data_IF_587412815931
#
_entry.id   IF_587412815931
#
_cell.length_a   1.000
_cell.length_b   1.000
_cell.length_c   1.000
_cell.angle_alpha   90.00
_cell.angle_beta   90.00
_cell.angle_gamma   90.00
#
_symmetry.space_group_name_H-M   'P 1'
#
loop_
_entity.id
_entity.type
_entity.pdbx_description
1 polymer ?
#
# COMPACT_ATOMS: atom_id res chain seq x y z
N UNK A 1 -4.51 22.96 26.83
CA UNK A 1 -2.98 22.93 25.98
C UNK A 1 -3.43 21.99 24.30
N UNK A 2 -3.86 22.85 23.50
CA UNK A 2 -3.69 21.94 22.34
C UNK A 2 -2.50 21.33 21.72
N UNK A 3 -2.45 19.62 21.93
CA UNK A 3 -1.25 19.28 21.48
C UNK A 3 -1.38 19.20 19.81
N UNK A 4 -0.37 19.78 19.29
CA UNK A 4 -0.03 20.23 17.81
C UNK A 4 -0.15 19.19 17.17
N UNK A 5 -1.21 18.80 16.21
CA UNK A 5 -1.65 17.80 15.56
C UNK A 5 -1.02 18.40 14.40
N UNK A 6 -0.05 17.65 14.08
CA UNK A 6 0.70 17.54 12.58
C UNK A 6 0.44 17.04 11.39
N UNK A 7 -0.38 16.38 11.53
CA UNK A 7 -1.00 15.31 11.09
C UNK A 7 -1.98 15.82 10.04
N UNK A 8 -2.29 17.10 9.79
CA UNK A 8 -3.46 17.79 9.25
C UNK A 8 -2.75 18.93 8.09
N UNK A 9 -1.23 19.57 8.36
CA UNK A 9 -0.81 19.88 7.46
C UNK A 9 -0.06 19.37 5.98
N UNK A 10 -0.84 18.08 5.83
CA UNK A 10 0.13 17.65 4.23
C UNK A 10 -0.92 18.28 3.27
N UNK A 11 -0.50 19.47 2.97
CA UNK A 11 -1.38 19.68 1.33
C UNK A 11 -0.33 18.98 0.46
N UNK A 12 -0.16 17.82 -0.16
CA UNK A 12 0.31 17.20 -0.94
C UNK A 12 0.05 17.54 -2.15
N UNK A 13 0.47 18.11 -3.02
CA UNK A 13 0.67 18.68 -4.44
C UNK A 13 0.72 17.43 -5.52
N UNK A 14 -0.54 16.91 -5.10
CA UNK A 14 -0.39 15.82 -6.37
C UNK A 14 0.42 15.63 -6.93
N UNK A 15 1.44 15.14 -7.83
CA UNK A 15 1.89 14.90 -9.05
C UNK A 15 1.52 14.56 -9.89
N UNK A 16 0.99 15.54 -10.88
CA UNK A 16 0.00 14.82 -11.91
C UNK A 16 0.46 13.79 -12.93
N UNK A 17 1.80 13.77 -13.16
CA UNK A 17 2.36 12.78 -13.69
C UNK A 17 2.66 11.65 -13.30
N UNK A 18 3.19 11.49 -11.80
CA UNK A 18 3.10 10.41 -10.76
C UNK A 18 1.73 10.09 -10.76
N UNK A 19 0.59 10.76 -10.86
CA UNK A 19 -0.79 10.07 -10.63
C UNK A 19 -1.12 9.92 -12.55
N UNK A 20 -0.61 10.36 -13.60
CA UNK A 20 -0.73 9.57 -14.53
C UNK A 20 -0.30 8.37 -15.05
N UNK A 21 0.98 8.08 -14.48
CA UNK A 21 2.32 7.22 -14.33
C UNK A 21 1.09 5.61 -13.15
N UNK A 22 0.85 5.87 -12.30
CA UNK A 22 0.02 5.06 -11.21
C UNK A 22 -1.26 4.82 -11.94
N UNK A 23 -2.09 5.33 -12.65
CA UNK A 23 -3.30 4.87 -13.26
C UNK A 23 -2.81 4.45 -14.75
N UNK A 24 -1.89 4.44 -14.88
CA UNK A 24 -1.25 3.82 -16.47
C UNK A 24 -0.86 2.42 -15.94
N UNK A 25 -0.77 2.15 -15.04
CA UNK A 25 -0.13 1.23 -14.17
C UNK A 25 -1.30 0.32 -13.85
N UNK A 26 -2.37 0.63 -13.49
CA UNK A 26 -3.24 0.50 -12.91
C UNK A 26 -4.56 -0.32 -14.24
N UNK A 27 -4.65 0.76 -14.86
CA UNK A 27 -5.58 0.19 -15.73
C UNK A 27 -7.10 0.36 -15.59
N UNK A 28 -7.64 -0.92 -16.04
CA UNK A 28 -9.13 -1.04 -15.59
C UNK A 28 -9.36 -1.78 -14.31
N UNK A 29 -8.11 -1.81 -14.00
CA UNK A 29 -8.53 -2.97 -12.64
C UNK A 29 -8.97 -2.31 -11.49
N UNK A 30 -9.81 -3.24 -10.91
CA UNK A 30 -10.03 -2.45 -9.47
C UNK A 30 -8.97 -2.69 -8.50
N UNK A 31 -8.80 -1.62 -7.46
CA UNK A 31 -7.43 -1.40 -6.49
C UNK A 31 -8.38 -1.50 -4.81
N UNK A 32 -7.13 -2.58 -4.30
CA UNK A 32 -7.74 -2.76 -3.21
C UNK A 32 -6.45 -1.86 -2.56
N UNK A 33 -6.27 -1.26 -1.39
CA UNK A 33 -5.30 -0.66 -0.52
C UNK A 33 -5.50 -0.90 0.86
N UNK A 34 -4.16 -1.57 1.02
CA UNK A 34 -4.39 -1.64 2.55
C UNK A 34 -3.13 -1.20 2.92
N UNK A 35 -3.37 0.49 3.37
CA UNK A 35 -2.95 1.59 3.84
C UNK A 35 -2.50 1.73 5.39
N UNK A 36 -1.49 1.64 5.74
CA UNK A 36 -0.72 2.52 7.11
C UNK A 36 -0.68 0.34 7.75
N UNK A 37 -0.43 -0.15 7.22
CA UNK A 37 0.02 -1.51 7.66
C UNK A 37 1.20 -1.28 8.81
N UNK A 38 0.93 -2.09 10.02
CA UNK A 38 2.10 -2.64 10.67
C UNK A 38 2.24 -4.04 10.91
N UNK A 39 3.61 -4.36 11.36
CA UNK A 39 4.15 -5.55 11.12
C UNK A 39 3.51 -6.27 11.93
N UNK A 40 3.29 -7.56 10.82
CA UNK A 40 2.81 -9.29 10.64
C UNK A 40 1.34 -8.44 10.12
N UNK A 41 0.90 -7.54 9.69
CA UNK A 41 -0.48 -7.34 9.04
C UNK A 41 -0.30 -7.76 7.30
N UNK A 42 0.93 -7.34 7.21
CA UNK A 42 1.25 -7.78 5.99
C UNK A 42 1.38 -9.03 5.32
N UNK A 43 1.50 -10.26 5.97
CA UNK A 43 1.44 -11.85 5.93
C UNK A 43 0.31 -12.10 6.13
N UNK A 44 -0.49 -11.78 6.48
CA UNK A 44 -1.72 -12.04 6.81
C UNK A 44 -2.82 -11.38 5.49
N UNK A 45 -2.26 -10.39 5.49
CA UNK A 45 -3.18 -9.85 4.23
C UNK A 45 -2.70 -10.79 3.16
N UNK A 46 -1.92 -10.33 2.55
CA UNK A 46 -0.75 -11.71 1.44
C UNK A 46 -1.47 -13.04 1.53
N UNK A 47 -1.17 -13.81 2.54
CA UNK A 47 -1.79 -15.43 2.63
C UNK A 47 -3.55 -15.02 2.46
N UNK A 48 -4.43 -14.47 2.60
CA UNK A 48 -5.88 -13.98 2.68
C UNK A 48 -5.60 -13.71 0.95
N UNK A 49 -5.07 -12.94 0.41
CA UNK A 49 -4.82 -12.59 -0.87
C UNK A 49 -4.67 -14.11 -1.90
N UNK A 50 -3.47 -14.43 -1.53
CA UNK A 50 -3.59 -15.98 -2.15
C UNK A 50 -4.47 -17.38 -2.18
N UNK A 51 -5.06 -17.18 -0.83
CA UNK A 51 -6.22 -17.96 -0.90
C UNK A 51 -7.63 -17.69 -1.60
N UNK A 52 -7.86 -16.45 -1.44
CA UNK A 52 -8.86 -16.18 -1.75
C UNK A 52 -8.88 -14.70 -3.18
N UNK A 53 -8.29 -15.15 -4.34
CA UNK A 53 -7.68 -13.96 -5.18
C UNK A 53 -8.98 -13.21 -5.20
N UNK A 54 -9.03 -12.05 -4.91
CA UNK A 54 -9.24 -10.54 -5.61
C UNK A 54 -9.68 -10.62 -6.99
N UNK A 55 -10.31 -10.19 -7.81
CA UNK A 55 -9.87 -9.52 -9.14
C UNK A 55 -10.13 -8.18 -9.10
N UNK A 56 -8.76 -7.79 -8.47
CA UNK A 56 -8.73 -6.30 -7.77
C UNK A 56 -6.94 -6.57 -8.01
N UNK A 57 -6.21 -5.05 -7.78
CA UNK A 57 -4.36 -5.08 -7.90
C UNK A 57 -4.50 -4.94 -6.13
N UNK A 58 -4.20 -5.62 -5.68
CA UNK A 58 -3.48 -5.71 -3.91
C UNK A 58 -2.57 -4.20 -4.30
N UNK A 59 -2.33 -3.92 -3.28
CA UNK A 59 -1.50 -3.00 -2.91
C UNK A 59 -1.45 -2.01 -1.38
N UNK A 60 -0.02 -2.89 -1.14
CA UNK A 60 -0.14 -2.73 0.54
C UNK A 60 1.11 -1.44 1.16
N UNK A 61 0.60 -0.39 1.80
CA UNK A 61 1.49 0.68 2.15
C UNK A 61 1.90 0.46 3.30
N UNK A 62 3.22 -0.17 4.04
CA UNK A 62 3.10 0.10 5.72
C UNK A 62 3.20 1.24 6.48
N UNK A 63 2.91 1.33 7.16
CA UNK A 63 3.24 2.59 8.00
C UNK A 63 4.33 3.69 8.13
N UNK A 64 5.43 2.65 8.22
CA UNK A 64 6.84 3.20 8.06
C UNK A 64 7.52 2.81 6.95
N UNK A 65 7.78 3.89 6.38
CA UNK A 65 8.41 3.93 4.58
C UNK A 65 9.81 3.06 5.00
N UNK A 66 10.98 2.74 5.52
CA UNK A 66 11.71 2.03 5.99
C UNK A 66 11.37 1.09 5.99
N UNK A 67 10.34 0.39 6.28
CA UNK A 67 9.67 -1.32 6.13
C UNK A 67 9.50 -1.93 4.26
N UNK A 68 9.85 -1.12 3.79
CA UNK A 68 9.33 -1.05 2.20
C UNK A 68 10.15 -2.18 1.54
N UNK A 69 10.90 -2.29 2.05
CA UNK A 69 11.91 -3.88 1.46
C UNK A 69 11.71 -4.81 1.74
N UNK A 70 11.34 -4.97 3.64
CA UNK A 70 10.78 -5.73 4.03
C UNK A 70 9.45 -6.41 3.76
N UNK A 71 8.55 -5.74 3.58
CA UNK A 71 7.10 -5.80 3.08
C UNK A 71 7.22 -6.77 1.38
N UNK A 72 8.32 -5.91 0.64
CA UNK A 72 8.74 -6.54 -0.58
C UNK A 72 9.26 -7.83 -0.66
N UNK A 73 9.77 -8.36 0.27
CA UNK A 73 10.71 -8.81 0.19
C UNK A 73 9.59 -10.53 0.84
N UNK A 74 8.67 -9.76 1.48
CA UNK A 74 7.77 -10.82 2.14
C UNK A 74 6.53 -11.34 0.95
N UNK A 75 5.94 -10.52 0.31
CA UNK A 75 5.07 -10.55 -1.18
C UNK A 75 5.96 -11.09 -1.98
N UNK A 76 7.28 -11.43 -2.74
CA UNK A 76 8.04 -12.06 -3.42
C UNK A 76 8.51 -13.53 -2.87
N UNK A 77 8.12 -13.47 -1.68
CA UNK A 77 8.44 -14.91 -0.72
C UNK A 77 7.27 -15.74 -1.10
N UNK A 78 5.89 -15.22 -0.62
CA UNK A 78 4.45 -15.63 -0.92
C UNK A 78 4.33 -16.25 -2.70
N UNK A 79 4.58 -15.48 -3.16
CA UNK A 79 4.36 -15.92 -4.93
C UNK A 79 5.42 -17.02 -5.40
N UNK A 80 6.18 -17.48 -4.69
CA UNK A 80 6.80 -19.03 -4.81
C UNK A 80 5.76 -20.34 -4.17
#
# INVERSE_FOLDING_TARGET
MVAGNIKFEQNPSANKNQTKAIKTIIGKRKVVVFASTHKGEEEKIIHAYLNQPLDALMLIIPRHPERFDEVYKLAKKAQY
#
